data_IF_836631847482
#
_entry.id   IF_836631847482
#
_cell.length_a   1.000
_cell.length_b   1.000
_cell.length_c   1.000
_cell.angle_alpha   90.00
_cell.angle_beta   90.00
_cell.angle_gamma   90.00
#
_symmetry.space_group_name_H-M   'P 1'
#
loop_
_entity.id
_entity.type
_entity.pdbx_description
1 polymer ?
#
# COMPACT_ATOMS: atom_id res chain seq x y z
N UNK A 1 -14.19 13.60 23.93
CA UNK A 1 -13.67 13.42 22.79
C UNK A 1 -13.79 14.49 21.94
N UNK A 2 -12.48 15.19 21.33
CA UNK A 2 -12.66 16.12 20.71
C UNK A 2 -13.28 15.97 19.59
N UNK A 3 -14.64 16.65 19.26
CA UNK A 3 -15.21 16.89 17.92
C UNK A 3 -14.86 18.31 17.01
N UNK A 4 -14.41 17.65 16.00
CA UNK A 4 -14.74 18.52 14.95
C UNK A 4 -15.37 19.05 13.78
N UNK A 5 -15.59 20.28 13.06
CA UNK A 5 -16.63 20.93 12.70
C UNK A 5 -16.36 20.31 11.02
N UNK A 6 -17.64 20.04 10.40
CA UNK A 6 -17.10 19.55 8.86
C UNK A 6 -17.17 21.04 8.42
N UNK A 7 -16.56 20.85 6.89
CA UNK A 7 -16.59 21.68 5.85
C UNK A 7 -18.16 21.63 5.58
N UNK A 8 -18.63 22.38 4.79
CA UNK A 8 -20.13 22.50 4.09
C UNK A 8 -20.42 21.77 3.12
N UNK A 9 -19.31 21.27 2.67
CA UNK A 9 -19.42 20.33 1.39
C UNK A 9 -19.03 18.66 1.92
N UNK A 10 -18.34 18.59 3.11
CA UNK A 10 -18.29 17.51 3.80
C UNK A 10 -19.15 16.73 4.25
N UNK A 11 -19.93 17.82 4.94
CA UNK A 11 -21.00 17.51 5.60
C UNK A 11 -22.44 17.55 4.61
N UNK A 12 -22.33 18.00 3.42
CA UNK A 12 -23.33 17.25 2.41
C UNK A 12 -23.35 16.32 2.18
N UNK A 13 -22.18 15.84 1.60
CA UNK A 13 -21.70 14.20 1.25
C UNK A 13 -22.20 13.19 2.26
N UNK A 14 -21.98 13.73 3.73
CA UNK A 14 -22.63 12.98 5.38
C UNK A 14 -23.96 12.72 5.20
N UNK A 15 -24.79 13.93 4.23
CA UNK A 15 -26.36 13.82 5.02
C UNK A 15 -26.77 13.11 3.81
N UNK A 16 -26.37 13.53 2.03
CA UNK A 16 -27.11 12.43 0.88
C UNK A 16 -26.31 10.77 1.22
N UNK A 17 -25.22 10.64 2.17
CA UNK A 17 -24.97 9.03 1.96
C UNK A 17 -26.02 8.71 3.33
N UNK A 18 -26.56 9.56 4.41
CA UNK A 18 -27.40 9.07 5.15
C UNK A 18 -28.55 8.76 4.62
N UNK A 19 -29.40 9.69 3.47
CA UNK A 19 -29.95 9.70 3.27
C UNK A 19 -30.49 8.41 2.54
N UNK A 20 -29.28 7.91 1.30
CA UNK A 20 -28.97 7.10 0.99
C UNK A 20 -29.11 6.01 1.47
N UNK A 21 -28.69 5.79 3.14
CA UNK A 21 -28.06 4.29 3.80
C UNK A 21 -29.75 3.62 4.09
N UNK A 22 -29.93 2.37 4.27
CA UNK A 22 -31.12 1.91 4.34
C UNK A 22 -30.53 0.98 5.43
N UNK A 23 -29.39 1.07 6.07
CA UNK A 23 -28.79 0.23 7.67
C UNK A 23 -28.49 -1.47 7.54
N UNK A 24 -28.44 -1.57 5.61
CA UNK A 24 -28.37 -2.97 5.89
C UNK A 24 -27.21 -3.60 5.90
N UNK A 25 -26.30 -3.27 7.34
CA UNK A 25 -25.40 -3.21 7.90
C UNK A 25 -24.02 -4.31 7.08
N UNK A 26 -24.10 -4.12 5.87
CA UNK A 26 -23.09 -5.18 5.07
C UNK A 26 -21.92 -4.27 5.69
N UNK A 27 -21.56 -3.07 5.24
CA UNK A 27 -20.06 -2.31 5.25
C UNK A 27 -20.21 -2.38 7.04
N UNK A 28 -21.14 -2.40 7.83
CA UNK A 28 -20.81 -2.51 9.47
C UNK A 28 -19.71 -3.97 9.54
N UNK A 29 -20.49 -5.01 9.32
CA UNK A 29 -20.37 -6.30 9.41
C UNK A 29 -19.06 -6.70 8.78
N UNK A 30 -18.34 -6.09 7.74
CA UNK A 30 -17.00 -6.50 7.49
C UNK A 30 -15.83 -5.26 8.47
N UNK A 31 -16.13 -4.50 8.87
CA UNK A 31 -15.27 -3.18 9.14
C UNK A 31 -15.55 -2.99 10.85
N UNK A 32 -13.82 -3.43 11.64
CA UNK A 32 -14.20 -3.54 12.80
C UNK A 32 -14.25 -1.91 13.51
N UNK A 33 -13.76 -0.47 12.81
CA UNK A 33 -13.96 0.25 12.94
C UNK A 33 -15.09 0.70 12.99
N UNK A 34 -16.41 0.81 12.38
CA UNK A 34 -17.70 0.77 12.53
C UNK A 34 -18.16 0.37 13.60
N UNK A 35 -17.46 -1.10 14.18
CA UNK A 35 -18.00 -1.84 14.67
C UNK A 35 -17.60 -0.69 16.10
N UNK A 36 -16.56 -0.26 16.58
CA UNK A 36 -16.13 0.05 17.80
C UNK A 36 -16.42 2.00 17.80
N UNK A 37 -17.30 2.60 16.48
CA UNK A 37 -17.46 3.82 16.93
C UNK A 37 -19.13 3.99 16.86
N UNK A 38 -19.67 2.83 16.15
CA UNK A 38 -21.41 2.74 16.27
C UNK A 38 -22.33 1.65 16.31
N UNK A 39 -23.51 1.45 16.57
CA UNK A 39 -24.43 0.33 16.75
C UNK A 39 -24.59 0.04 14.65
N UNK A 40 -24.49 1.08 14.12
CA UNK A 40 -24.99 0.47 12.88
C UNK A 40 -24.26 1.94 12.01
N UNK A 41 -24.02 1.77 10.69
CA UNK A 41 -23.70 2.77 9.53
C UNK A 41 -24.49 4.37 9.47
N UNK A 42 -25.94 3.51 9.55
CA UNK A 42 -27.06 4.48 9.51
C UNK A 42 -26.71 5.59 10.85
N UNK A 43 -26.67 4.60 11.93
CA UNK A 43 -26.80 6.16 13.19
C UNK A 43 -25.70 6.47 13.53
N UNK A 44 -24.67 6.24 12.58
CA UNK A 44 -23.12 6.98 12.70
C UNK A 44 -23.38 7.89 11.97
N UNK A 45 -23.93 7.98 10.58
CA UNK A 45 -23.63 9.16 9.74
C UNK A 45 -25.19 10.04 10.49
N UNK A 46 -25.98 9.69 10.35
CA UNK A 46 -27.06 10.45 11.58
C UNK A 46 -26.63 11.10 12.88
N UNK A 47 -25.64 10.87 13.77
CA UNK A 47 -25.17 11.28 14.82
C UNK A 47 -23.72 12.26 13.87
N UNK A 48 -22.88 12.37 13.15
CA UNK A 48 -22.70 13.17 12.50
C UNK A 48 -23.32 14.57 11.58
N UNK A 49 -24.57 14.05 10.88
CA UNK A 49 -25.29 15.38 10.68
C UNK A 49 -25.98 15.89 11.51
N UNK A 50 -26.85 15.11 12.34
CA UNK A 50 -27.41 16.33 13.65
C UNK A 50 -26.23 17.10 14.92
N UNK A 51 -24.90 16.45 14.80
CA UNK A 51 -24.18 17.39 15.47
C UNK A 51 -23.24 18.75 14.68
N UNK A 52 -23.51 18.26 12.91
CA UNK A 52 -22.13 18.96 12.27
C UNK A 52 -20.82 18.72 12.43
N UNK A 53 -20.35 18.13 13.34
CA UNK A 53 -19.22 17.23 13.89
C UNK A 53 -19.14 16.10 13.57
N UNK A 54 -17.63 15.46 13.49
CA UNK A 54 -16.93 14.17 13.80
C UNK A 54 -16.17 14.24 14.97
N UNK A 55 -16.41 12.96 15.84
CA UNK A 55 -15.05 12.60 16.35
C UNK A 55 -13.96 12.71 15.58
N UNK A 56 -12.61 13.00 15.92
CA UNK A 56 -11.92 13.02 14.95
C UNK A 56 -11.01 11.60 14.66
N UNK A 57 -11.11 10.96 16.12
CA UNK A 57 -10.74 9.72 15.89
C UNK A 57 -11.37 8.65 14.72
N UNK A 58 -12.63 8.58 14.53
CA UNK A 58 -13.30 8.09 13.72
C UNK A 58 -12.83 8.08 12.13
N UNK A 59 -12.62 9.26 11.35
CA UNK A 59 -11.81 9.02 10.18
C UNK A 59 -10.53 9.15 10.40
N UNK A 60 -9.83 8.72 11.12
CA UNK A 60 -7.98 8.40 11.74
C UNK A 60 -8.61 6.81 11.73
N UNK A 61 -9.34 6.26 12.08
CA UNK A 61 -9.60 4.65 12.15
C UNK A 61 -10.24 4.15 11.02
N UNK A 62 -10.47 4.61 10.30
CA UNK A 62 -10.98 4.46 8.70
C UNK A 62 -9.44 3.80 8.16
N UNK A 63 -9.70 2.68 7.66
CA UNK A 63 -8.61 2.04 6.51
C UNK A 63 -8.42 2.54 5.16
N UNK A 64 -9.36 3.69 5.06
CA UNK A 64 -9.12 3.96 3.15
C UNK A 64 -9.04 2.49 2.18
N UNK A 65 -10.04 1.57 2.61
CA UNK A 65 -9.75 0.35 2.07
C UNK A 65 -10.85 0.66 0.55
N UNK A 66 -11.43 0.75 0.98
CA UNK A 66 -12.73 0.78 -0.24
C UNK A 66 -13.54 -0.18 -0.18
N UNK A 67 -13.64 -1.17 0.74
CA UNK A 67 -14.17 -2.57 0.61
C UNK A 67 -15.82 -2.01 1.36
N UNK A 68 -16.40 -1.13 2.19
CA UNK A 68 -17.71 -0.37 2.43
C UNK A 68 -18.41 0.08 1.39
N UNK A 69 -17.73 0.69 0.39
CA UNK A 69 -18.23 1.21 -0.90
C UNK A 69 -18.54 0.17 -1.84
N UNK A 70 -17.64 -0.55 -2.04
CA UNK A 70 -17.29 -1.72 -3.27
C UNK A 70 -18.96 -2.75 -2.70
N UNK A 71 -19.16 -3.19 -1.32
CA UNK A 71 -19.94 -3.58 -0.80
C UNK A 71 -21.60 -3.37 -0.64
N UNK A 72 -21.53 -1.47 -1.04
CA UNK A 72 -22.78 -0.94 -0.52
C UNK A 72 -23.90 -1.35 -1.48
N UNK A 73 -25.03 -2.15 -1.70
CA UNK A 73 -25.88 -1.90 -2.24
C UNK A 73 -27.02 -0.35 -2.98
N UNK A 74 -26.33 0.41 -2.20
CA UNK A 74 -26.90 1.92 -2.34
C UNK A 74 -25.50 2.43 -2.86
N UNK A 75 -24.63 2.24 -3.53
CA UNK A 75 -23.29 3.00 -4.13
C UNK A 75 -22.64 4.29 -3.23
N UNK A 76 -22.91 3.90 -1.85
CA UNK A 76 -22.38 5.00 -0.69
C UNK A 76 -20.94 5.32 -0.94
N UNK A 77 -20.21 6.01 -1.25
CA UNK A 77 -19.10 5.74 -1.00
C UNK A 77 -18.70 6.66 0.35
N UNK A 78 -18.19 5.92 1.33
CA UNK A 78 -18.01 5.71 2.57
C UNK A 78 -16.54 5.99 3.07
N UNK A 79 -15.51 5.75 1.89
CA UNK A 79 -13.99 5.63 1.95
C UNK A 79 -13.89 7.23 1.50
N UNK A 80 -14.16 7.61 0.48
CA UNK A 80 -14.28 9.37 -0.30
C UNK A 80 -14.47 10.18 1.24
N UNK A 81 -15.88 9.95 1.63
CA UNK A 81 -16.16 10.42 3.07
C UNK A 81 -15.42 10.78 3.62
N UNK A 82 -15.27 9.62 4.23
CA UNK A 82 -13.96 9.57 5.75
C UNK A 82 -12.63 10.23 5.36
N UNK A 83 -12.26 10.24 3.76
CA UNK A 83 -11.05 10.96 4.06
C UNK A 83 -11.22 12.31 3.65
N UNK A 84 -12.23 12.90 3.33
CA UNK A 84 -12.74 14.21 3.53
C UNK A 84 -12.54 15.10 4.63
N UNK A 85 -13.13 14.05 5.66
CA UNK A 85 -13.51 14.39 6.92
C UNK A 85 -11.82 14.72 7.56
N UNK A 86 -10.93 13.36 7.14
CA UNK A 86 -9.84 14.40 7.47
C UNK A 86 -9.02 15.08 6.73
N UNK A 87 -9.30 15.83 5.77
CA UNK A 87 -8.76 16.87 4.78
C UNK A 87 -9.66 18.23 5.94
N UNK A 88 -10.86 18.05 5.91
CA UNK A 88 -11.19 19.41 6.72
C UNK A 88 -10.48 19.30 8.35
N UNK A 89 -10.25 18.18 8.81
CA UNK A 89 -9.87 17.94 10.37
C UNK A 89 -8.63 18.72 10.15
N UNK A 90 -7.90 18.39 8.86
CA UNK A 90 -6.32 18.89 9.34
C UNK A 90 -6.48 20.31 8.65
N UNK A 91 -7.17 20.81 7.66
CA UNK A 91 -7.16 22.25 7.26
C UNK A 91 -7.65 22.87 8.65
N UNK A 92 -8.46 22.37 9.46
CA UNK A 92 -9.20 23.40 10.98
C UNK A 92 -8.13 23.25 11.36
N UNK A 93 -7.79 21.74 12.04
CA UNK A 93 -7.04 22.12 13.37
C UNK A 93 -5.91 20.83 13.21
N UNK A 94 -5.00 21.11 12.12
CA UNK A 94 -3.75 19.94 12.37
C UNK A 94 -2.91 19.65 13.45
N UNK A 95 -3.15 20.56 14.53
CA UNK A 95 -2.47 20.35 15.78
C UNK A 95 -3.36 19.01 16.45
N UNK A 96 -4.14 19.38 16.25
CA UNK A 96 -5.16 17.95 16.81
C UNK A 96 -4.76 16.61 16.75
N UNK A 97 -4.18 16.34 15.43
CA UNK A 97 -3.84 15.02 15.21
C UNK A 97 -2.78 14.76 15.40
N UNK A 98 -1.78 15.60 16.08
CA UNK A 98 -0.42 15.22 16.40
C UNK A 98 -0.66 13.91 17.91
N UNK A 99 -1.09 13.89 18.26
CA UNK A 99 -1.46 13.03 19.59
C UNK A 99 -2.02 11.49 19.07
N UNK A 100 -2.35 11.50 17.67
CA UNK A 100 -3.04 10.31 17.43
C UNK A 100 -1.80 9.71 16.66
N UNK A 101 -0.71 10.01 16.33
CA UNK A 101 0.42 9.67 15.69
C UNK A 101 0.73 10.44 14.22
N UNK A 102 0.66 11.32 13.87
CA UNK A 102 0.69 12.56 12.95
C UNK A 102 2.26 12.82 12.94
N UNK A 103 2.57 13.11 14.15
CA UNK A 103 4.05 13.50 14.35
C UNK A 103 4.78 12.39 13.63
N UNK A 104 4.51 10.94 14.31
CA UNK A 104 5.15 10.18 13.43
C UNK A 104 5.24 10.01 11.82
N UNK A 105 3.95 10.59 11.56
CA UNK A 105 3.85 9.97 10.12
C UNK A 105 5.07 11.26 9.34
N UNK A 106 5.01 12.77 9.87
CA UNK A 106 5.57 13.75 9.50
C UNK A 106 7.04 13.07 9.55
N UNK A 107 7.67 12.91 10.35
CA UNK A 107 8.89 12.57 10.44
C UNK A 107 9.41 11.72 9.42
N UNK A 108 8.40 10.76 9.94
CA UNK A 108 8.80 9.09 8.66
C UNK A 108 8.61 9.99 7.28
N UNK A 109 8.22 10.89 6.97
CA UNK A 109 7.90 11.65 5.76
C UNK A 109 9.21 11.99 5.51
N UNK A 110 9.26 13.12 6.16
CA UNK A 110 10.43 13.65 5.78
C UNK A 110 11.76 13.10 5.97
N UNK A 111 11.98 12.61 6.50
CA UNK A 111 13.18 11.23 6.44
C UNK A 111 13.21 10.55 4.90
N UNK A 112 11.71 10.43 4.51
CA UNK A 112 11.79 9.47 3.34
C UNK A 112 11.97 10.45 2.02
N UNK A 113 11.99 11.98 2.30
CA UNK A 113 12.31 12.69 0.78
C UNK A 113 13.55 13.17 1.42
N UNK A 114 14.50 12.49 2.34
CA UNK A 114 15.61 13.56 2.56
C UNK A 114 16.87 12.82 1.57
N UNK A 115 18.09 13.63 1.30
CA UNK A 115 18.68 12.94 0.12
C UNK A 115 19.45 11.89 1.03
N UNK A 116 19.33 11.78 1.82
CA UNK A 116 20.06 10.57 2.69
C UNK A 116 19.10 9.43 2.41
N UNK A 117 18.04 9.30 2.29
CA UNK A 117 17.22 7.99 2.05
C UNK A 117 16.48 8.41 1.01
N UNK A 118 16.79 9.76 0.21
CA UNK A 118 15.94 9.26 -1.33
C UNK A 118 16.88 9.35 -2.00
N UNK A 119 16.89 9.23 -3.79
CA UNK A 119 18.01 9.54 -4.50
C UNK A 119 17.38 9.01 -5.93
N UNK A 120 17.31 9.42 -6.57
CA UNK A 120 17.33 9.11 -8.15
C UNK A 120 18.57 8.91 -9.00
N UNK A 121 18.70 7.93 -9.48
CA UNK A 121 20.06 7.82 -10.86
C UNK A 121 19.34 7.44 -12.22
N UNK A 122 18.54 8.66 -12.39
CA UNK A 122 18.09 8.86 -13.91
C UNK A 122 19.51 9.01 -15.08
N UNK A 123 19.95 8.32 -15.85
CA UNK A 123 20.41 8.33 -16.57
C UNK A 123 19.46 9.60 -17.70
N UNK A 124 20.96 9.82 -18.72
CA UNK A 124 20.62 11.04 -20.17
C UNK A 124 19.69 9.85 -21.06
N UNK A 125 18.60 10.30 -21.48
CA UNK A 125 17.71 9.80 -22.67
C UNK A 125 16.64 8.67 -22.04
N UNK A 126 17.07 8.41 -20.28
CA UNK A 126 15.60 7.15 -20.32
C UNK A 126 14.32 7.98 -20.36
N UNK A 127 13.41 6.81 -20.34
CA UNK A 127 12.37 7.02 -20.77
C UNK A 127 11.33 6.66 -19.73
N UNK A 128 11.92 5.00 -19.23
CA UNK A 128 11.59 4.49 -18.27
C UNK A 128 12.15 4.19 -17.06
N UNK A 129 11.42 4.47 -15.60
CA UNK A 129 11.84 3.89 -14.64
C UNK A 129 11.83 3.01 -13.81
N UNK A 130 12.37 2.45 -13.05
CA UNK A 130 12.14 1.61 -11.85
C UNK A 130 11.63 2.42 -10.52
N UNK A 131 10.62 1.92 -9.85
CA UNK A 131 10.21 2.44 -8.96
C UNK A 131 9.80 1.85 -7.53
N UNK A 132 10.86 1.11 -6.59
CA UNK A 132 10.33 -0.32 -6.04
C UNK A 132 9.39 0.43 -4.62
N UNK A 133 10.00 1.84 -4.68
CA UNK A 133 9.27 2.20 -3.45
C UNK A 133 9.85 2.13 -2.34
N UNK A 134 9.33 3.34 -1.18
CA UNK A 134 9.99 2.78 0.09
C UNK A 134 9.57 1.66 1.27
N UNK A 135 8.69 0.87 1.16
CA UNK A 135 8.77 -0.22 1.70
C UNK A 135 9.68 -1.32 1.59
N UNK A 136 9.31 -1.78 -0.05
CA UNK A 136 10.65 -2.54 -0.67
C UNK A 136 11.47 -2.42 -0.46
N UNK A 137 12.20 -1.15 -0.46
CA UNK A 137 13.29 -0.82 -0.24
C UNK A 137 13.89 -0.60 1.21
N UNK A 138 13.22 -0.89 1.86
CA UNK A 138 13.46 -0.96 3.75
C UNK A 138 13.67 -2.47 4.17
N UNK A 139 12.44 -2.80 3.21
CA UNK A 139 12.76 -4.70 2.99
C UNK A 139 13.61 -5.30 2.80
N UNK A 140 14.36 -5.30 1.56
CA UNK A 140 15.39 -6.12 1.17
C UNK A 140 15.94 -5.15 -0.08
N UNK A 141 17.15 -3.96 0.10
CA UNK A 141 17.57 -3.78 -1.07
C UNK A 141 18.32 -4.73 -1.69
N UNK A 142 18.87 -5.92 -1.83
CA UNK A 142 19.09 -7.00 -2.65
C UNK A 142 18.35 -7.08 -3.41
N UNK A 143 16.48 -7.74 -3.47
CA UNK A 143 15.86 -7.85 -3.97
C UNK A 143 15.38 -6.41 -5.00
N UNK A 144 15.54 -5.57 -4.49
CA UNK A 144 15.28 -3.98 -5.11
C UNK A 144 16.61 -3.99 -6.57
N UNK A 145 17.60 -4.29 -5.62
CA UNK A 145 18.91 -4.58 -6.78
C UNK A 145 18.74 -5.47 -8.04
N UNK A 146 18.37 -6.59 -7.71
CA UNK A 146 18.32 -7.92 -8.31
C UNK A 146 16.96 -7.62 -8.94
N UNK A 147 16.13 -7.00 -8.87
CA UNK A 147 14.79 -6.56 -9.69
C UNK A 147 15.19 -5.77 -11.22
N UNK A 148 15.98 -4.81 -10.56
CA UNK A 148 16.46 -3.45 -11.17
C UNK A 148 17.43 -4.29 -12.30
N UNK A 149 18.36 -5.51 -12.15
CA UNK A 149 18.96 -6.04 -12.90
C UNK A 149 18.41 -6.66 -13.96
N UNK A 150 17.16 -7.46 -13.62
CA UNK A 150 16.29 -8.14 -14.48
C UNK A 150 15.73 -7.34 -15.81
N UNK A 151 15.15 -5.61 -14.87
CA UNK A 151 14.44 -5.13 -15.55
C UNK A 151 15.29 -4.51 -16.95
N UNK A 152 16.63 -4.29 -16.85
CA UNK A 152 17.38 -3.62 -17.68
C UNK A 152 17.67 -5.08 -18.79
N UNK A 153 17.51 -6.56 -18.48
CA UNK A 153 17.55 -7.44 -19.61
C UNK A 153 16.56 -7.11 -20.66
N UNK A 154 15.67 -6.70 -20.42
CA UNK A 154 14.30 -6.31 -21.03
C UNK A 154 14.13 -4.69 -21.66
N UNK A 155 14.40 -3.87 -20.96
CA UNK A 155 14.22 -2.72 -20.80
C UNK A 155 15.05 -1.70 -20.67
N UNK A 156 15.69 -1.07 -22.37
CA UNK A 156 16.71 -0.50 -22.55
C UNK A 156 16.46 1.25 -21.88
N UNK A 157 17.78 1.22 -21.59
CA UNK A 157 17.82 2.57 -20.53
C UNK A 157 16.89 2.72 -19.41
N UNK A 158 16.80 1.54 -18.87
CA UNK A 158 15.46 1.60 -17.48
C UNK A 158 16.81 2.61 -16.66
N UNK A 159 15.94 3.71 -15.97
CA UNK A 159 16.87 3.87 -14.62
C UNK A 159 16.52 3.77 -13.05
N UNK A 160 16.56 3.83 -12.02
CA UNK A 160 16.47 3.30 -11.18
C UNK A 160 16.64 4.68 -9.80
N UNK A 161 15.36 5.11 -9.23
CA UNK A 161 14.46 5.73 -8.10
C UNK A 161 13.89 5.08 -7.62
N UNK A 162 15.06 5.75 -6.25
CA UNK A 162 14.78 5.30 -4.61
C UNK A 162 14.16 6.81 -3.91
N UNK A 163 12.43 7.18 -4.77
CA UNK A 163 12.33 8.29 -3.89
C UNK A 163 10.71 7.48 -3.00
N UNK A 164 9.74 8.30 -2.91
CA UNK A 164 8.14 7.92 -1.81
C UNK A 164 8.01 8.81 -3.06
N UNK A 165 6.44 8.08 -3.17
CA UNK A 165 5.06 8.34 -3.87
C UNK A 165 4.59 9.42 -2.56
N UNK A 166 4.55 9.77 -1.42
CA UNK A 166 4.16 11.01 -0.63
C UNK A 166 2.60 10.38 0.15
N UNK A 167 2.31 8.89 -0.46
CA UNK A 167 1.04 8.34 0.18
C UNK A 167 1.04 8.73 1.44
N UNK A 168 1.83 8.43 2.80
CA UNK A 168 1.45 8.34 4.00
C UNK A 168 1.10 9.82 4.16
N UNK A 169 1.43 10.69 4.51
CA UNK A 169 0.94 12.80 4.11
C UNK A 169 -0.52 12.57 3.38
N UNK A 170 -0.48 11.89 2.62
CA UNK A 170 -1.81 12.13 1.67
C UNK A 170 -2.77 11.23 1.82
N UNK A 171 -2.56 10.52 3.20
CA UNK A 171 -3.43 9.42 3.69
C UNK A 171 -4.15 9.98 4.65
N UNK A 172 -3.46 11.07 5.33
CA UNK A 172 -3.22 11.84 7.11
C UNK A 172 -4.23 13.13 6.35
N UNK A 173 -4.18 13.32 4.90
CA UNK A 173 -5.28 14.50 4.83
C UNK A 173 -4.20 15.86 4.82
N UNK A 174 -3.30 16.13 4.96
CA UNK A 174 -2.27 16.66 4.68
C UNK A 174 -1.69 17.14 2.97
N UNK A 175 -2.56 17.85 2.48
CA UNK A 175 -2.43 18.18 1.24
C UNK A 175 -1.59 18.79 0.76
N UNK A 176 -1.22 19.68 1.40
CA UNK A 176 0.11 20.73 1.01
C UNK A 176 0.94 20.08 1.53
N UNK A 177 1.67 19.90 1.93
CA UNK A 177 2.80 18.40 2.51
C UNK A 177 2.81 17.77 0.84
N UNK A 178 1.93 17.46 1.28
CA UNK A 178 1.89 15.99 -0.35
C UNK A 178 2.23 16.65 -1.46
N UNK A 179 1.49 17.85 -1.80
CA UNK A 179 1.77 18.66 -3.06
C UNK A 179 3.32 18.83 -3.21
N UNK A 180 4.05 19.80 -1.99
CA UNK A 180 5.47 20.22 -1.79
C UNK A 180 6.31 19.17 -1.95
N UNK A 181 5.67 17.75 -1.47
CA UNK A 181 6.39 16.60 -2.35
C UNK A 181 6.71 15.59 -3.25
N UNK A 182 4.97 15.38 -3.87
CA UNK A 182 4.85 15.51 -5.09
C UNK A 182 5.38 16.08 -6.37
N UNK A 183 5.31 17.55 -6.11
CA UNK A 183 5.37 18.07 -7.24
C UNK A 183 7.67 18.00 -7.38
N UNK A 184 7.83 17.95 -6.21
CA UNK A 184 9.25 17.67 -6.49
C UNK A 184 8.90 16.19 -7.33
N UNK A 185 9.11 15.40 -7.14
CA UNK A 185 8.94 13.74 -7.71
C UNK A 185 8.43 14.16 -9.19
N UNK A 186 7.52 14.90 -9.86
CA UNK A 186 6.82 15.36 -10.97
C UNK A 186 7.81 16.47 -11.81
N UNK A 187 8.23 17.01 -11.69
CA UNK A 187 9.10 17.60 -11.79
C UNK A 187 10.27 16.70 -12.19
N UNK A 188 10.82 16.01 -11.78
CA UNK A 188 12.08 15.00 -12.13
C UNK A 188 11.59 14.42 -13.01
N UNK A 189 10.44 13.97 -13.02
CA UNK A 189 9.91 13.26 -14.42
C UNK A 189 9.80 14.22 -15.76
N UNK A 190 9.50 15.04 -15.20
CA UNK A 190 9.16 15.90 -16.45
C UNK A 190 10.46 16.74 -17.24
N UNK A 191 11.29 16.87 -16.04
CA UNK A 191 12.76 17.71 -16.31
C UNK A 191 13.56 16.45 -17.64
N UNK A 192 13.04 15.33 -16.80
CA UNK A 192 14.14 13.75 -17.61
C UNK A 192 12.96 13.30 -18.68
N UNK A 193 12.36 13.80 -19.26
CA UNK A 193 11.36 13.50 -20.42
C UNK A 193 10.99 11.98 -20.19
N UNK A 194 10.45 11.32 -18.42
CA UNK A 194 10.10 10.11 -17.94
C UNK A 194 8.79 9.94 -18.77
N UNK A 195 8.61 9.02 -19.38
CA UNK A 195 7.17 8.04 -19.69
C UNK A 195 6.63 7.41 -18.93
N UNK A 196 7.41 6.35 -18.86
CA UNK A 196 6.75 5.21 -17.85
C UNK A 196 7.24 4.88 -16.48
N UNK A 197 6.53 5.03 -15.26
CA UNK A 197 7.10 4.11 -13.91
C UNK A 197 6.66 2.85 -13.94
N UNK A 198 7.93 1.94 -13.39
CA UNK A 198 7.69 0.77 -13.11
C UNK A 198 7.72 0.52 -11.49
N UNK A 199 6.49 0.16 -10.40
CA UNK A 199 6.82 -0.02 -9.30
C UNK A 199 6.78 -1.38 -9.02
N UNK A 200 6.71 -1.59 -7.94
CA UNK A 200 6.68 -2.42 -7.32
C UNK A 200 5.70 -2.31 -5.59
N UNK A 201 5.02 -1.42 -5.56
CA UNK A 201 4.33 -1.21 -4.29
C UNK A 201 2.70 -0.84 -5.18
N UNK A 202 1.90 -1.34 -4.88
CA UNK A 202 0.54 -1.10 -5.30
C UNK A 202 0.14 0.28 -4.26
N UNK A 203 0.36 0.63 -3.55
CA UNK A 203 0.30 2.52 -3.43
C UNK A 203 0.93 3.41 -4.17
N UNK A 204 1.85 3.29 -4.28
CA UNK A 204 2.85 3.61 -5.29
C UNK A 204 2.28 3.80 -6.77
N UNK A 205 1.95 2.66 -7.25
CA UNK A 205 1.17 2.58 -8.57
C UNK A 205 -0.51 3.16 -8.38
N UNK A 206 -1.42 3.31 -7.22
CA UNK A 206 -2.79 4.17 -7.59
C UNK A 206 -2.25 5.72 -7.15
N UNK A 207 -0.85 5.60 -6.20
CA UNK A 207 -0.45 7.32 -6.29
C UNK A 207 -0.32 7.75 -7.41
N UNK A 208 0.48 7.40 -8.06
CA UNK A 208 1.04 7.75 -9.24
C UNK A 208 0.49 7.91 -10.39
N UNK A 209 0.10 6.87 -10.67
CA UNK A 209 -1.69 6.89 -11.79
C UNK A 209 -2.30 8.00 -11.67
N UNK A 210 -2.77 8.58 -10.52
CA UNK A 210 -4.08 9.57 -9.94
C UNK A 210 -3.28 10.56 -9.82
N UNK A 211 -2.02 11.13 -10.09
CA UNK A 211 -1.03 12.50 -9.85
C UNK A 211 -0.86 12.82 -10.91
N UNK A 212 -0.06 11.96 -12.02
CA UNK A 212 0.74 12.12 -12.80
C UNK A 212 0.03 11.74 -14.04
N UNK A 213 -0.46 12.39 -14.91
CA UNK A 213 -1.55 12.54 -16.19
C UNK A 213 -0.99 11.81 -16.92
N UNK A 214 0.47 12.34 -17.58
CA UNK A 214 1.07 12.10 -18.52
C UNK A 214 2.03 11.02 -18.27
N UNK A 215 2.16 10.26 -17.42
CA UNK A 215 2.92 9.09 -16.76
C UNK A 215 2.18 7.85 -16.93
N UNK A 216 2.86 6.38 -17.46
CA UNK A 216 2.13 5.60 -17.57
C UNK A 216 3.02 4.78 -16.73
N UNK A 217 1.94 4.08 -16.09
CA UNK A 217 2.39 3.69 -14.80
C UNK A 217 2.07 2.28 -14.96
N UNK A 218 3.38 1.12 -14.75
CA UNK A 218 2.86 -0.31 -14.63
C UNK A 218 3.72 -1.09 -13.85
N UNK A 219 2.60 -2.16 -12.85
CA UNK A 219 3.68 -2.61 -11.78
C UNK A 219 4.60 -3.38 -12.70
N UNK A 220 5.63 -3.71 -11.46
CA UNK A 220 6.37 -4.99 -11.88
C UNK A 220 6.06 -6.22 -12.23
N UNK A 221 4.91 -6.73 -11.51
CA UNK A 221 3.88 -7.60 -12.22
C UNK A 221 3.61 -8.13 -13.14
N UNK A 222 3.32 -7.08 -13.93
CA UNK A 222 2.64 -6.53 -15.32
C UNK A 222 4.40 -7.35 -16.20
N UNK A 223 4.90 -6.35 -15.49
CA UNK A 223 6.18 -6.41 -16.44
C UNK A 223 6.71 -7.50 -16.66
N UNK A 224 6.87 -8.61 -15.52
CA UNK A 224 7.63 -9.82 -15.49
C UNK A 224 6.31 -11.17 -16.12
N UNK A 225 4.86 -10.99 -16.00
CA UNK A 225 3.98 -11.62 -17.19
C UNK A 225 4.13 -11.26 -18.62
N UNK A 226 4.83 -9.92 -18.50
CA UNK A 226 4.87 -9.65 -20.34
C UNK A 226 6.01 -10.66 -20.76
N UNK A 227 7.20 -10.50 -19.91
CA UNK A 227 8.60 -10.84 -20.41
C UNK A 227 8.87 -12.48 -20.30
N UNK A 228 7.91 -12.94 -18.71
CA UNK A 228 8.20 -14.11 -18.38
C UNK A 228 9.31 -13.68 -17.42
N UNK A 229 9.23 -14.89 -16.32
CA UNK A 229 10.24 -15.42 -15.54
C UNK A 229 11.34 -16.07 -15.68
N UNK A 230 12.39 -15.80 -15.23
CA UNK A 230 13.78 -16.16 -15.51
C UNK A 230 13.52 -17.47 -15.74
N UNK A 231 14.27 -18.36 -16.98
CA UNK A 231 14.16 -19.41 -17.22
C UNK A 231 14.36 -20.51 -16.18
N UNK A 232 15.42 -20.63 -15.43
CA UNK A 232 16.15 -21.08 -14.35
C UNK A 232 14.84 -21.70 -13.79
N UNK A 233 13.92 -20.77 -13.47
CA UNK A 233 12.95 -20.84 -12.30
C UNK A 233 11.77 -21.55 -12.48
N UNK A 234 11.69 -21.57 -14.22
CA UNK A 234 10.52 -22.42 -14.17
C UNK A 234 10.51 -24.01 -13.70
N UNK A 235 8.75 -23.98 -13.08
CA UNK A 235 8.55 -25.05 -12.11
C UNK A 235 9.98 -25.31 -11.03
N UNK A 236 10.46 -24.13 -10.58
CA UNK A 236 11.39 -23.96 -9.65
C UNK A 236 10.69 -24.95 -8.01
N UNK A 237 9.57 -24.25 -8.09
CA UNK A 237 9.08 -24.65 -6.22
C UNK A 237 8.11 -25.88 -6.35
N UNK A 238 7.93 -26.79 -7.58
CA UNK A 238 7.36 -27.46 -7.99
C UNK A 238 6.82 -28.63 -7.10
N UNK A 239 8.19 -29.06 -6.88
CA UNK A 239 8.43 -30.20 -5.42
C UNK A 239 8.17 -29.67 -3.78
N UNK A 240 8.11 -28.78 -3.49
CA UNK A 240 8.48 -28.12 -2.26
C UNK A 240 6.30 -28.49 -1.42
N UNK A 241 6.50 -28.84 -0.77
CA UNK A 241 5.51 -29.25 0.01
C UNK A 241 4.14 -27.51 0.81
N UNK A 242 5.01 -27.10 0.91
CA UNK A 242 4.87 -25.94 1.50
C UNK A 242 3.73 -25.00 0.11
N UNK A 243 2.47 -24.66 1.04
CA UNK A 243 1.10 -24.19 0.22
C UNK A 243 1.21 -22.69 0.72
N UNK A 244 0.96 -21.66 0.42
CA UNK A 244 0.42 -20.18 0.98
C UNK A 244 -0.40 -19.93 -0.17
N UNK A 245 -1.52 -19.22 1.47
CA UNK A 245 -2.38 -17.85 0.84
C UNK A 245 -1.82 -16.75 0.31
N UNK A 246 -3.01 -16.80 -0.31
CA UNK A 246 -2.21 -15.60 -1.11
C UNK A 246 -3.51 -14.54 -1.09
N UNK A 247 -2.69 -13.38 -1.05
CA UNK A 247 -3.51 -12.05 -0.17
C UNK A 247 -3.15 -11.10 -1.28
N UNK A 248 -4.23 -10.57 -1.80
CA UNK A 248 -4.71 -9.41 -3.08
C UNK A 248 -4.53 -7.61 -2.04
N UNK A 249 -3.65 -6.91 -2.43
CA UNK A 249 -3.84 -5.69 -1.48
C UNK A 249 -4.78 -4.96 -1.94
N UNK A 250 -5.79 -4.59 -1.24
CA UNK A 250 -6.80 -3.29 -1.32
C UNK A 250 -6.94 -2.03 -2.34
N UNK A 251 -5.36 -1.39 -2.50
CA UNK A 251 -5.23 -0.49 -3.25
C UNK A 251 -5.24 -0.72 -4.91
N UNK A 252 -5.01 -1.76 -5.00
CA UNK A 252 -5.06 -2.25 -6.17
C UNK A 252 -6.55 -3.14 -6.67
N UNK A 253 -7.31 -2.89 -5.75
CA UNK A 253 -8.32 -4.20 -5.76
C UNK A 253 -9.22 -4.39 -7.43
N UNK A 254 -9.39 -3.31 -8.20
CA UNK A 254 -10.02 -2.67 -9.19
C UNK A 254 -8.86 -2.60 -10.31
N UNK A 255 -8.00 -3.70 -10.34
CA UNK A 255 -6.84 -3.90 -11.27
C UNK A 255 -6.67 -5.35 -11.62
N UNK A 256 -7.81 -5.71 -12.25
CA UNK A 256 -7.48 -7.27 -12.69
C UNK A 256 -6.15 -8.17 -12.92
N UNK A 257 -5.81 -6.90 -13.62
CA UNK A 257 -4.65 -7.32 -14.95
C UNK A 257 -3.12 -7.98 -13.93
N UNK A 258 -3.48 -6.96 -12.40
CA UNK A 258 -2.24 -7.26 -11.59
C UNK A 258 -2.63 -8.51 -11.16
N UNK A 259 -4.11 -8.61 -10.33
CA UNK A 259 -4.31 -9.78 -9.67
C UNK A 259 -4.02 -11.36 -10.94
N UNK A 260 -4.03 -11.10 -11.79
CA UNK A 260 -3.85 -12.13 -12.58
C UNK A 260 -2.36 -12.43 -13.20
N UNK A 261 -1.42 -11.35 -13.30
CA UNK A 261 -0.21 -11.55 -13.46
C UNK A 261 0.76 -12.11 -12.14
N UNK A 262 0.32 -11.99 -11.12
CA UNK A 262 0.63 -12.68 -9.82
C UNK A 262 0.66 -14.05 -9.70
N UNK A 263 -0.82 -14.19 -10.22
CA UNK A 263 -1.24 -15.51 -10.05
C UNK A 263 -0.50 -16.68 -11.53
N UNK A 264 0.16 -15.68 -12.49
CA UNK A 264 0.32 -16.70 -13.38
C UNK A 264 2.26 -16.57 -12.91
N UNK A 265 2.83 -15.71 -12.47
CA UNK A 265 4.18 -15.60 -12.10
C UNK A 265 3.62 -16.79 -10.82
N UNK A 266 3.20 -16.71 -10.15
CA UNK A 266 3.27 -18.14 -9.16
C UNK A 266 2.96 -19.14 -9.85
N UNK A 267 1.91 -19.18 -10.42
CA UNK A 267 2.17 -20.64 -11.42
C UNK A 267 3.34 -20.96 -12.51
N UNK A 268 3.92 -20.46 -13.00
CA UNK A 268 5.49 -20.66 -13.84
C UNK A 268 6.20 -21.22 -12.66
N UNK A 269 6.20 -20.40 -11.61
CA UNK A 269 7.60 -20.91 -10.31
C UNK A 269 7.07 -21.64 -9.85
N UNK A 270 6.05 -22.62 -9.88
CA UNK A 270 5.77 -23.67 -9.55
C UNK A 270 5.01 -23.51 -8.08
N UNK A 271 4.76 -21.93 -7.52
CA UNK A 271 4.54 -22.11 -6.12
C UNK A 271 3.01 -22.68 -5.75
N UNK A 272 2.80 -23.70 -4.70
CA UNK A 272 1.71 -24.35 -4.71
C UNK A 272 0.73 -22.81 -3.48
N UNK A 273 -0.63 -22.74 -4.42
CA UNK A 273 -1.08 -21.41 -3.69
C UNK A 273 -2.43 -22.14 -3.06
N UNK A 274 -3.27 -21.40 -2.46
CA UNK A 274 -4.51 -21.54 -2.06
C UNK A 274 -5.14 -19.85 -1.87
N UNK A 275 -6.40 -19.65 -2.54
CA UNK A 275 -7.25 -18.56 -2.46
C UNK A 275 -7.74 -18.29 -1.31
N UNK A 276 -7.59 -16.77 -0.78
CA UNK A 276 -8.42 -16.13 0.36
C UNK A 276 -9.88 -16.76 -0.02
N UNK A 277 -10.72 -16.68 1.13
CA UNK A 277 -12.52 -16.54 0.16
C UNK A 277 -12.92 -15.34 -0.18
N UNK A 278 -12.19 -14.27 0.15
CA UNK A 278 -12.15 -12.96 0.06
C UNK A 278 -11.49 -12.72 -0.99
N UNK A 279 -11.08 -12.52 -2.72
CA UNK A 279 -9.78 -12.09 -2.99
C UNK A 279 -9.95 -11.18 -4.27
N UNK A 280 -8.73 -11.06 -4.78
CA UNK A 280 -9.16 -9.55 -5.79
C UNK A 280 -9.91 -8.49 -5.17
N UNK A 281 -11.06 -8.39 -5.90
CA UNK A 281 -11.53 -6.73 -5.73
C UNK A 281 -12.30 -7.04 -4.22
N UNK A 282 -13.09 -8.24 -3.99
CA UNK A 282 -13.58 -8.35 -2.96
C UNK A 282 -12.65 -8.84 -1.29
N UNK A 283 -10.81 -8.85 -1.69
CA UNK A 283 -9.83 -8.60 -0.53
C UNK A 283 -10.49 -8.06 0.27
N UNK A 284 -10.05 -8.46 1.85
CA UNK A 284 -10.14 -7.16 3.10
C UNK A 284 -8.58 -6.96 3.13
N UNK A 285 -8.70 -6.20 3.77
CA UNK A 285 -7.43 -5.09 4.22
C UNK A 285 -6.50 -5.75 5.05
N UNK A 286 -5.39 -5.90 5.39
CA UNK A 286 -4.28 -6.49 6.10
C UNK A 286 -4.02 -5.37 7.41
N UNK A 287 -4.85 -4.51 7.53
CA UNK A 287 -4.52 -3.53 8.57
C UNK A 287 -4.18 -2.30 8.43
N UNK A 288 -3.00 -2.51 7.75
CA UNK A 288 -2.07 -0.98 7.73
C UNK A 288 -2.77 0.23 6.75
N UNK A 289 -3.52 -0.15 5.91
CA UNK A 289 -4.44 1.20 5.50
C UNK A 289 -4.42 2.16 6.14
N UNK A 290 -4.30 3.42 4.96
CA UNK A 290 -5.05 4.76 5.86
C UNK A 290 -4.19 5.11 6.92
N UNK A 291 -3.12 4.76 7.20
CA UNK A 291 -2.00 4.85 8.40
C UNK A 291 -2.45 4.67 9.69
N UNK A 292 -2.94 3.69 10.20
CA UNK A 292 -3.94 3.35 10.76
C UNK A 292 -3.29 2.19 12.18
N UNK A 293 -2.18 2.21 11.27
CA UNK A 293 -1.30 1.05 12.46
C UNK A 293 -0.52 2.36 13.37
N UNK A 294 -0.55 3.73 12.72
CA UNK A 294 0.34 4.33 13.54
C UNK A 294 -1.09 5.52 14.31
N UNK A 295 -2.21 5.77 13.66
CA UNK A 295 -3.17 6.46 14.40
C UNK A 295 -3.78 5.55 15.63
N UNK A 296 -4.25 4.51 14.98
CA UNK A 296 -4.76 3.13 15.90
C UNK A 296 -4.43 2.29 15.63
N UNK A 297 -3.83 1.53 16.70
CA UNK A 297 -2.20 0.35 16.65
C UNK A 297 -3.41 -0.55 16.74
N UNK A 298 -4.72 -0.19 18.11
CA UNK A 298 -5.15 -1.61 18.66
C UNK A 298 -6.18 -2.07 17.40
N UNK A 299 -7.05 -1.02 16.58
CA UNK A 299 -7.74 -1.58 15.54
C UNK A 299 -6.95 -2.11 14.17
N UNK A 300 -5.77 -1.49 13.83
CA UNK A 300 -5.08 -1.69 13.35
C UNK A 300 -4.56 -3.71 13.58
N UNK A 301 -4.59 -4.02 14.30
CA UNK A 301 -3.91 -5.36 15.03
C UNK A 301 -5.27 -5.94 14.95
N UNK A 302 -6.35 -5.77 15.38
CA UNK A 302 -7.59 -6.20 15.00
C UNK A 302 -8.32 -6.72 14.13
N UNK A 303 -7.66 -5.35 12.97
CA UNK A 303 -7.91 -6.36 11.55
C UNK A 303 -7.14 -6.80 10.71
N UNK A 304 -5.63 -7.02 11.28
CA UNK A 304 -5.05 -7.41 10.70
C UNK A 304 -5.13 -9.64 11.43
N UNK A 305 -5.41 -9.42 12.37
CA UNK A 305 -5.70 -10.91 13.15
C UNK A 305 -6.86 -11.12 11.98
N UNK A 306 -8.29 -10.45 12.15
CA UNK A 306 -9.02 -11.07 11.74
C UNK A 306 -8.69 -11.52 9.82
N UNK A 307 -8.29 -10.96 9.18
CA UNK A 307 -7.80 -11.10 7.65
C UNK A 307 -6.39 -12.21 8.18
N UNK A 308 -6.08 -12.46 9.02
CA UNK A 308 -4.67 -13.36 9.27
C UNK A 308 -5.72 -14.94 9.45
N UNK A 309 -6.90 -14.56 10.27
CA UNK A 309 -7.36 -16.15 10.74
C UNK A 309 -8.06 -16.38 9.46
N UNK A 310 -8.27 -15.48 8.76
CA UNK A 310 -8.95 -16.05 7.16
C UNK A 310 -8.00 -16.42 6.02
N UNK A 311 -6.83 -16.71 6.47
CA UNK A 311 -6.08 -17.54 5.85
C UNK A 311 -5.99 -18.90 6.01
N UNK A 312 -5.94 -19.96 5.31
CA UNK A 312 -6.10 -21.37 4.98
C UNK A 312 -5.11 -21.95 5.23
N UNK A 313 -3.39 -21.06 5.45
CA UNK A 313 -2.66 -21.94 5.71
C UNK A 313 -1.62 -20.85 6.85
N UNK A 314 -0.63 -21.16 7.53
CA UNK A 314 -0.26 -20.30 8.10
C UNK A 314 1.35 -19.32 7.15
N UNK A 315 1.12 -19.60 5.95
CA UNK A 315 2.32 -19.35 5.16
C UNK A 315 1.26 -18.45 4.46
N UNK A 316 1.76 -17.03 4.44
CA UNK A 316 1.16 -16.16 3.12
C UNK A 316 1.99 -15.60 1.98
N UNK A 317 1.36 -15.14 1.06
CA UNK A 317 2.41 -14.93 -0.10
C UNK A 317 1.42 -13.53 -0.27
N UNK A 318 1.85 -12.29 -0.57
CA UNK A 318 1.67 -10.98 -1.15
C UNK A 318 2.68 -10.41 -1.88
N UNK A 319 2.15 -9.03 -2.89
CA UNK A 319 2.54 -8.20 -3.47
C UNK A 319 2.62 -6.89 -3.11
N UNK A 320 2.57 -6.89 -1.77
CA UNK A 320 2.89 -5.36 -0.91
C UNK A 320 3.32 -5.38 0.80
N UNK A 321 4.64 -5.16 0.52
CA UNK A 321 5.28 -5.33 1.57
C UNK A 321 4.72 -4.92 2.95
N UNK A 322 3.58 -3.83 2.84
CA UNK A 322 3.22 -3.10 3.83
C UNK A 322 2.24 -4.27 4.91
N UNK A 323 1.97 -5.24 3.52
CA UNK A 323 1.03 -6.63 3.87
C UNK A 323 1.93 -7.93 3.88
N UNK A 324 3.12 -8.19 3.72
CA UNK A 324 4.00 -8.61 4.37
C UNK A 324 3.82 -8.15 6.28
N UNK A 325 4.42 -7.17 6.62
CA UNK A 325 4.86 -6.90 8.07
C UNK A 325 3.32 -7.07 8.55
N UNK A 326 2.10 -7.12 8.40
CA UNK A 326 1.20 -6.45 9.08
C UNK A 326 0.48 -8.02 9.17
N UNK A 327 1.17 -8.98 8.25
CA UNK A 327 0.58 -10.75 8.76
C UNK A 327 1.84 -11.20 9.45
N UNK A 328 3.07 -10.86 9.67
CA UNK A 328 4.12 -11.02 10.22
C UNK A 328 3.91 -10.73 11.61
N UNK A 329 3.51 -9.56 11.97
CA UNK A 329 2.98 -8.91 13.27
C UNK A 329 1.77 -9.62 13.85
N UNK A 330 1.13 -10.38 13.51
CA UNK A 330 0.28 -11.71 14.23
C UNK A 330 0.69 -13.24 14.12
N UNK A 331 2.03 -13.23 13.45
CA UNK A 331 2.34 -14.75 13.68
C UNK A 331 2.06 -15.65 12.33
N UNK A 332 1.96 -14.91 10.99
CA UNK A 332 1.85 -15.52 9.87
C UNK A 332 2.99 -15.55 9.45
N UNK A 333 3.84 -16.40 8.51
CA UNK A 333 4.95 -16.51 7.93
C UNK A 333 4.24 -15.78 6.54
N UNK A 334 5.39 -15.08 6.45
CA UNK A 334 5.11 -13.73 4.90
C UNK A 334 6.02 -13.56 4.07
N UNK A 335 5.93 -13.81 2.76
CA UNK A 335 6.74 -13.34 1.86
C UNK A 335 6.69 -12.80 0.73
N UNK A 336 6.92 -11.60 0.26
CA UNK A 336 6.71 -10.67 -0.85
C UNK A 336 7.09 -11.74 -1.84
N UNK A 337 5.84 -11.68 -2.93
CA UNK A 337 6.10 -12.63 -4.53
C UNK A 337 8.03 -12.08 -5.16
N UNK A 338 8.24 -11.41 -4.76
CA UNK A 338 9.60 -11.18 -5.43
C UNK A 338 10.78 -12.13 -4.51
N UNK A 339 10.41 -12.22 -3.27
CA UNK A 339 11.10 -13.56 -2.57
C UNK A 339 11.58 -14.34 -3.57
N UNK A 340 10.50 -15.17 -4.04
CA UNK A 340 10.91 -16.12 -5.02
C UNK A 340 11.58 -16.62 -5.90
N UNK A 341 11.79 -14.59 -6.34
CA UNK A 341 12.45 -14.66 -7.88
C UNK A 341 14.02 -14.67 -7.22
N UNK A 342 14.26 -13.40 -6.29
CA UNK A 342 15.38 -12.59 -5.81
C UNK A 342 15.83 -12.72 -4.37
N UNK A 343 15.56 -13.33 -3.30
CA UNK A 343 15.76 -13.54 -2.29
C UNK A 343 16.76 -14.96 -2.50
N UNK A 344 17.76 -15.30 -1.87
CA UNK A 344 18.54 -15.65 -1.69
C UNK A 344 18.63 -16.94 -0.96
N UNK A 345 17.81 -16.59 0.22
CA UNK A 345 17.55 -17.67 1.02
C UNK A 345 16.38 -18.47 0.85
N UNK A 346 15.39 -17.93 -0.14
CA UNK A 346 14.59 -18.51 -0.33
C UNK A 346 15.07 -19.93 -1.89
N UNK A 347 15.40 -19.17 -2.88
CA UNK A 347 16.03 -19.54 -3.31
C UNK A 347 17.11 -21.01 -3.53
N UNK A 348 17.73 -20.37 -2.52
CA UNK A 348 18.88 -21.75 -1.83
C UNK A 348 18.40 -22.40 -1.39
N UNK A 349 17.96 -22.07 -0.08
CA UNK A 349 17.95 -22.60 0.76
C UNK A 349 16.36 -23.33 1.64
N UNK A 350 15.36 -22.52 0.09
CA UNK A 350 14.16 -23.16 0.06
C UNK A 350 13.34 -22.52 1.76
N UNK A 351 13.81 -21.52 2.44
CA UNK A 351 13.63 -20.93 3.56
C UNK A 351 12.53 -19.76 3.52
N UNK A 352 11.28 -20.77 3.75
CA UNK A 352 9.93 -19.31 3.77
C UNK A 352 9.95 -19.01 5.48
N UNK A 353 10.72 -19.03 5.71
CA UNK A 353 10.40 -18.05 7.31
C UNK A 353 10.92 -16.72 7.03
N UNK A 354 10.49 -15.76 7.35
CA UNK A 354 10.75 -14.21 7.59
C UNK A 354 10.70 -13.89 8.99
N UNK A 355 11.71 -12.94 9.20
CA UNK A 355 11.88 -11.91 10.68
C UNK A 355 11.63 -10.50 10.50
N UNK A 356 10.36 -10.29 11.73
CA UNK A 356 10.32 -8.82 12.13
C UNK A 356 11.77 -7.75 11.67
N UNK A 357 11.67 -7.32 10.98
CA UNK A 357 13.04 -6.22 11.16
C UNK A 357 12.46 -4.89 12.07
N UNK A 358 13.44 -4.72 12.69
CA UNK A 358 13.70 -3.26 13.75
C UNK A 358 13.14 -1.96 12.61
N UNK A 359 12.99 -1.20 12.93
CA UNK A 359 12.98 0.18 12.40
C UNK A 359 14.16 0.77 12.06
N UNK A 360 14.90 0.55 12.54
CA UNK A 360 16.44 0.84 12.48
C UNK A 360 16.89 0.10 10.99
N UNK A 361 17.00 -0.97 11.24
CA UNK A 361 17.22 -2.06 9.75
C UNK A 361 16.30 -1.51 9.27
N UNK A 362 15.37 -1.24 8.72
CA UNK A 362 14.80 -0.66 7.81
C UNK A 362 15.18 0.63 7.15
N UNK A 363 15.81 1.46 7.73
CA UNK A 363 16.26 2.76 7.17
C UNK A 363 17.47 2.32 6.97
N UNK A 364 18.79 1.26 7.82
CA UNK A 364 19.65 1.07 7.15
C UNK A 364 19.51 0.07 5.76
N UNK A 365 18.77 -0.45 5.35
CA UNK A 365 18.38 -1.46 4.00
C UNK A 365 18.45 -0.30 3.35
N UNK A 366 17.39 0.72 3.35
CA UNK A 366 17.38 1.91 2.53
C UNK A 366 19.16 3.02 1.68
N UNK A 367 19.38 2.73 2.97
CA UNK A 367 20.60 3.44 3.18
C UNK A 367 21.28 2.82 2.03
N UNK A 368 21.78 1.59 2.74
CA UNK A 368 22.75 0.49 2.09
C UNK A 368 22.25 0.56 0.17
N UNK A 369 21.13 0.38 0.04
CA UNK A 369 20.58 0.59 -1.15
C UNK A 369 20.90 1.16 -2.03
N UNK A 370 20.84 2.43 -1.70
CA UNK A 370 21.25 3.64 -2.40
C UNK A 370 22.77 3.70 -2.66
N UNK A 371 23.35 3.28 -1.18
CA UNK A 371 25.19 3.37 -2.17
C UNK A 371 25.60 2.59 -2.60
N UNK A 372 24.53 0.88 -3.09
CA UNK A 372 25.14 0.13 -3.29
C UNK A 372 24.76 0.27 -5.11
N UNK A 373 23.26 0.79 -5.03
CA UNK A 373 23.46 1.64 -6.77
C UNK A 373 23.94 2.48 -6.92
N UNK A 374 24.49 3.28 -6.08
CA UNK A 374 25.34 3.93 -6.65
C UNK A 374 26.66 3.78 -7.27
N UNK A 375 27.57 2.29 -6.38
CA UNK A 375 28.35 2.14 -7.84
C UNK A 375 27.95 0.83 -8.95
N UNK A 376 26.64 0.64 -9.02
CA UNK A 376 26.11 -0.16 -10.18
C UNK A 376 26.13 0.51 -11.18
N UNK A 377 25.13 1.60 -10.99
CA UNK A 377 24.68 2.64 -11.96
C UNK A 377 25.76 3.86 -12.52
N UNK A 378 27.14 3.80 -11.92
CA UNK A 378 27.89 4.61 -12.72
C UNK A 378 28.59 3.35 -13.32
#
# INVERSE_FOLDING_TARGET
>A
MEKIKLSKNTLKEVIDNEKKCVDCKICFNSCPMMKDYSMSPKKLLKEIVDEKCVNKNIPYSCMLCNICTIKCPKDIDLNSMFYNMRKDIFKINPKSINNIGYKTVKVHQSNSFSPIFSKSFIKPNTKSIFFPGCSLSSYSNDIVLKTYEYLKCYIEDISLVFECCGKPTLSMGDLDRFNNYYSKLESKFNENDIYEVIVACPNCYKTIKHNSKNIKVKTIWEVINEYGIPKELNNYYKDIDTMFSLHDPCPIRDVDIIHESVRTILNELGVKIVEFDKNRNKSECCGSGGMVRVTNPQLSKKQTNKRANESKTDNIVTYCESCCESMLSVNKQTLHILDFMFNEDVLKYKTFTQDKSSTIKKWKNRYTGIKLANKKVK
#
